data_IF_855218594113
#
_entry.id   IF_855218594113
#
_cell.length_a   1.000
_cell.length_b   1.000
_cell.length_c   1.000
_cell.angle_alpha   90.00
_cell.angle_beta   90.00
_cell.angle_gamma   90.00
#
_symmetry.space_group_name_H-M   'P 1'
#
loop_
_entity.id
_entity.type
_entity.pdbx_description
1 polymer ?
#
# COMPACT_ATOMS: atom_id res chain seq x y z
N UNK A 1 0.48 16.72 -21.16
CA UNK A 1 0.61 15.78 -20.19
C UNK A 1 -0.57 14.84 -19.80
N UNK A 2 -0.28 14.06 -19.50
CA UNK A 2 -1.73 13.13 -18.70
C UNK A 2 -2.02 13.72 -17.62
N UNK A 3 -3.46 13.95 -17.27
CA UNK A 3 -4.04 14.25 -15.43
C UNK A 3 -3.19 13.68 -14.91
N UNK A 4 -2.52 13.91 -13.45
CA UNK A 4 -2.83 13.17 -12.71
C UNK A 4 -3.29 11.84 -11.76
N UNK A 5 -4.34 11.87 -12.31
CA UNK A 5 -5.67 10.92 -12.33
C UNK A 5 -5.61 9.62 -13.17
N UNK A 6 -4.82 9.66 -14.26
CA UNK A 6 -4.94 8.85 -15.27
C UNK A 6 -3.72 7.29 -15.15
N UNK A 7 -2.86 7.60 -13.97
CA UNK A 7 -1.57 6.69 -13.06
C UNK A 7 -2.41 6.23 -12.28
N UNK A 8 -2.86 6.85 -11.12
CA UNK A 8 -3.67 6.73 -10.38
C UNK A 8 -4.89 5.53 -10.39
N UNK A 9 -5.37 6.00 -11.49
CA UNK A 9 -6.89 4.69 -12.33
C UNK A 9 -5.89 3.56 -12.32
N UNK A 10 -5.50 3.66 -13.24
CA UNK A 10 -4.45 2.51 -13.53
C UNK A 10 -4.00 1.60 -13.12
N UNK A 11 -3.21 2.32 -11.50
CA UNK A 11 -2.69 1.68 -10.67
C UNK A 11 -4.08 0.85 -9.75
N UNK A 12 -4.97 1.82 -9.44
CA UNK A 12 -6.16 1.36 -8.43
C UNK A 12 -6.73 -0.23 -8.95
N UNK A 13 -7.45 -0.03 -10.33
CA UNK A 13 -7.48 -1.38 -11.16
C UNK A 13 -6.49 -2.32 -11.34
N UNK A 14 -5.04 -2.33 -11.02
CA UNK A 14 -4.32 -3.08 -11.09
C UNK A 14 -4.40 -3.79 -9.73
N UNK A 15 -4.61 -2.76 -8.82
CA UNK A 15 -5.00 -3.49 -7.50
C UNK A 15 -6.25 -3.88 -7.25
N UNK A 16 -7.77 -3.45 -7.56
CA UNK A 16 -8.64 -3.95 -7.72
C UNK A 16 -8.88 -5.67 -7.97
N UNK A 17 -8.42 -5.77 -9.39
CA UNK A 17 -7.94 -7.21 -9.79
C UNK A 17 -7.21 -7.86 -9.08
N UNK A 18 -5.81 -7.40 -8.67
CA UNK A 18 -4.87 -8.39 -7.61
C UNK A 18 -5.40 -8.60 -5.95
N UNK A 19 -6.35 -7.74 -5.97
CA UNK A 19 -7.27 -7.56 -4.29
C UNK A 19 -8.27 -9.26 -4.76
N UNK A 20 -8.97 -9.13 -5.78
CA UNK A 20 -10.25 -10.20 -6.45
C UNK A 20 -9.60 -11.33 -6.22
N UNK A 21 -8.56 -11.33 -7.09
CA UNK A 21 -8.04 -12.48 -7.23
C UNK A 21 -7.21 -13.09 -6.31
N UNK A 22 -6.67 -12.74 -5.04
CA UNK A 22 -6.26 -13.20 -3.80
C UNK A 22 -6.81 -13.36 -2.78
N UNK A 23 -8.20 -12.85 -2.66
CA UNK A 23 -9.06 -12.30 -1.56
C UNK A 23 -10.21 -12.86 -2.15
N UNK A 24 -10.57 -13.08 -3.01
CA UNK A 24 -12.04 -13.03 -3.29
C UNK A 24 -12.70 -12.15 -2.88
N UNK A 25 -12.60 -10.55 -2.23
CA UNK A 25 -13.01 -9.09 -1.93
C UNK A 25 -12.97 -8.48 -3.12
N UNK A 26 -13.74 -7.41 -3.41
CA UNK A 26 -13.88 -6.33 -3.73
C UNK A 26 -14.56 -5.10 -3.07
N UNK A 27 -15.14 -3.90 -3.35
CA UNK A 27 -15.42 -2.90 -2.95
C UNK A 27 -17.01 -3.56 -2.98
N UNK A 28 -17.51 -2.69 -2.94
CA UNK A 28 -19.44 -2.53 -3.08
C UNK A 28 -19.42 -1.35 -3.73
N UNK A 29 -18.45 -0.02 -4.05
CA UNK A 29 -18.53 0.91 -4.61
C UNK A 29 -17.41 1.02 -5.24
N UNK A 30 -17.79 2.16 -6.19
CA UNK A 30 -16.60 2.89 -6.77
C UNK A 30 -15.46 3.27 -6.41
N UNK A 31 -14.80 3.01 -6.03
CA UNK A 31 -13.49 3.58 -5.40
C UNK A 31 -12.85 4.89 -6.19
N UNK A 32 -12.41 5.97 -6.00
CA UNK A 32 -12.13 7.20 -6.33
C UNK A 32 -10.46 7.75 -5.38
N UNK A 33 -9.66 8.40 -5.96
CA UNK A 33 -8.41 8.82 -5.91
C UNK A 33 -8.03 10.11 -5.71
N UNK A 34 -8.10 10.99 -4.70
CA UNK A 34 -7.79 11.92 -4.63
C UNK A 34 -6.35 12.85 -4.94
N UNK A 35 -5.86 13.44 -4.97
CA UNK A 35 -4.34 14.01 -4.32
C UNK A 35 -5.11 15.53 -3.57
N UNK A 36 -4.32 15.78 -2.61
CA UNK A 36 -4.47 16.93 -1.44
C UNK A 36 -3.33 17.34 -1.22
N UNK A 37 -3.65 18.54 -0.69
CA UNK A 37 -2.32 19.43 -0.48
C UNK A 37 -2.42 19.67 1.43
N UNK A 38 -2.97 19.82 2.00
CA UNK A 38 -3.43 20.01 3.66
C UNK A 38 -2.59 19.06 4.43
N UNK A 39 -2.41 17.21 3.62
CA UNK A 39 -1.95 16.46 4.41
C UNK A 39 -0.49 16.99 4.97
N UNK A 40 -0.08 16.46 6.44
CA UNK A 40 1.24 16.60 7.00
C UNK A 40 2.04 15.66 6.51
N UNK A 41 3.49 16.12 6.29
CA UNK A 41 4.57 15.20 5.23
C UNK A 41 4.46 13.33 5.89
N UNK A 42 4.17 13.37 6.85
CA UNK A 42 4.28 12.01 7.98
C UNK A 42 2.80 10.77 6.97
N UNK A 43 1.63 11.44 6.78
CA UNK A 43 0.51 11.13 6.53
C UNK A 43 0.70 11.02 4.99
N UNK A 44 0.72 9.97 4.12
CA UNK A 44 1.24 10.12 2.66
C UNK A 44 -0.18 9.41 2.20
N UNK A 45 -0.91 8.89 2.90
CA UNK A 45 -2.80 8.30 2.23
C UNK A 45 -3.89 8.28 3.45
N UNK A 46 -4.86 8.97 3.47
CA UNK A 46 -5.83 8.24 4.04
C UNK A 46 -7.37 7.69 3.45
N UNK A 47 -8.08 7.19 3.70
CA UNK A 47 -9.74 6.82 3.80
C UNK A 47 -10.35 7.43 4.81
N UNK A 48 -11.47 8.07 4.55
CA UNK A 48 -12.66 8.29 5.93
C UNK A 48 -13.86 6.78 5.88
N UNK A 49 -14.26 6.95 7.04
CA UNK A 49 -15.12 5.86 7.01
C UNK A 49 -16.75 6.56 6.61
N UNK A 50 -17.35 5.43 5.44
CA UNK A 50 -18.02 5.51 5.14
C UNK A 50 -17.93 6.07 3.32
N UNK A 51 -16.63 6.46 3.43
CA UNK A 51 -16.02 6.98 2.07
C UNK A 51 -15.27 6.12 1.18
N UNK A 52 -15.75 5.64 -0.23
CA UNK A 52 -14.60 4.98 -1.05
C UNK A 52 -13.50 6.50 -1.78
N UNK A 53 -13.21 6.89 -0.94
CA UNK A 53 -12.03 7.72 -1.94
C UNK A 53 -10.70 7.75 -0.97
N UNK A 54 -10.24 7.63 -2.23
CA UNK A 54 -8.58 7.33 -1.40
C UNK A 54 -7.59 8.71 -1.41
N UNK A 55 -7.43 9.58 -0.30
CA UNK A 55 -7.07 11.22 -0.19
C UNK A 55 -5.21 10.49 -0.28
N UNK A 56 -4.87 11.02 -1.10
CA UNK A 56 -3.59 10.91 -1.13
C UNK A 56 -2.43 12.17 -1.24
N UNK A 57 -1.43 12.52 -0.17
CA UNK A 57 -0.61 13.46 -0.01
C UNK A 57 -0.16 13.90 -1.40
N UNK A 58 -0.29 15.13 -2.08
CA UNK A 58 0.30 15.61 -3.05
C UNK A 58 1.86 16.02 -2.85
N UNK A 59 2.17 16.51 -1.47
CA UNK A 59 3.58 16.64 -1.53
C UNK A 59 4.21 15.81 -1.79
N UNK A 60 4.02 14.19 -1.35
CA UNK A 60 4.71 13.02 -0.78
C UNK A 60 4.63 12.59 -2.22
N UNK A 61 3.59 12.33 -3.03
CA UNK A 61 3.44 12.00 -4.51
C UNK A 61 4.65 12.57 -5.59
N UNK A 62 4.31 14.19 -5.62
CA UNK A 62 5.43 14.80 -6.57
C UNK A 62 6.70 14.87 -5.82
N UNK A 63 6.86 14.57 -4.73
CA UNK A 63 8.55 13.89 -4.30
C UNK A 63 9.01 12.54 -5.28
N UNK A 64 7.93 11.57 -4.97
CA UNK A 64 8.07 10.16 -5.42
C UNK A 64 8.31 10.56 -7.50
N UNK A 65 7.55 11.22 -7.54
CA UNK A 65 7.15 11.54 -9.34
C UNK A 65 8.53 12.29 -9.34
N UNK A 66 9.33 13.14 -8.96
CA UNK A 66 10.17 14.00 -9.33
C UNK A 66 11.62 13.09 -9.20
N UNK A 67 11.39 11.80 -8.28
CA UNK A 67 12.53 11.40 -8.11
C UNK A 67 12.20 9.30 -9.36
N UNK A 68 11.37 9.65 -9.93
CA UNK A 68 10.92 8.73 -10.87
C UNK A 68 10.42 7.50 -10.52
N UNK A 69 9.88 7.10 -9.33
CA UNK A 69 9.41 5.90 -8.64
C UNK A 69 7.51 6.11 -8.10
N UNK A 70 6.78 7.58 -9.02
CA UNK A 70 5.41 7.39 -8.45
C UNK A 70 4.48 6.11 -8.88
N UNK A 71 5.15 5.06 -9.71
CA UNK A 71 4.44 4.01 -9.69
C UNK A 71 4.49 3.48 -8.70
N UNK A 72 5.50 2.88 -8.04
CA UNK A 72 5.56 2.09 -6.91
C UNK A 72 5.16 2.81 -5.97
N UNK A 73 5.12 4.11 -5.60
CA UNK A 73 4.77 5.17 -4.69
C UNK A 73 3.36 5.28 -4.64
N UNK A 74 2.63 5.03 -5.78
CA UNK A 74 1.02 4.99 -5.70
C UNK A 74 0.35 3.53 -5.58
N UNK A 75 1.43 2.65 -5.75
CA UNK A 75 0.88 1.19 -5.47
C UNK A 75 0.61 0.66 -4.67
N UNK A 76 2.20 0.97 -3.22
CA UNK A 76 1.93 0.87 -1.77
C UNK A 76 0.86 1.51 -1.53
N UNK A 77 0.58 2.57 -1.28
CA UNK A 77 -0.24 3.46 -0.77
C UNK A 77 -1.53 3.19 -1.03
N UNK A 78 -1.84 2.94 -2.65
CA UNK A 78 -3.37 2.62 -2.48
C UNK A 78 -3.63 1.38 -2.33
N UNK A 79 -2.44 0.27 -2.12
CA UNK A 79 -2.88 -0.80 -1.83
C UNK A 79 -2.96 -0.95 -0.81
N UNK A 80 -2.53 -0.13 0.67
CA UNK A 80 -3.04 -0.12 2.27
C UNK A 80 -4.30 0.47 2.11
N UNK A 81 -4.99 1.57 1.30
CA UNK A 81 -5.93 2.24 1.88
C UNK A 81 -6.99 1.11 0.98
N UNK A 82 -6.87 0.47 0.21
CA UNK A 82 -8.15 -0.49 -0.51
C UNK A 82 -7.87 -1.44 0.37
N UNK A 83 -6.48 -2.00 1.31
CA UNK A 83 -7.41 -3.32 2.05
C UNK A 83 -8.14 -2.34 3.02
N UNK A 84 -7.90 -1.47 3.61
CA UNK A 84 -8.83 -1.05 4.64
C UNK A 84 -10.55 -1.05 3.90
N UNK A 85 -10.81 -0.35 2.65
CA UNK A 85 -11.64 -0.44 1.95
C UNK A 85 -12.47 -1.69 1.84
N UNK A 86 -11.86 -2.92 1.72
CA UNK A 86 -12.02 -4.10 1.60
C UNK A 86 -12.93 -4.88 2.92
N UNK A 87 -12.70 -3.78 3.99
CA UNK A 87 -12.94 -4.23 5.44
C UNK A 87 -12.01 -4.90 6.79
N UNK A 88 -10.67 -4.48 6.70
CA UNK A 88 -9.37 -5.25 7.40
C UNK A 88 -9.60 -3.80 7.70
N UNK A 89 -9.48 -3.86 8.95
CA UNK A 89 -9.48 -3.29 10.08
C UNK A 89 -7.89 -2.83 11.05
N UNK A 90 -7.88 -4.07 11.24
CA UNK A 90 -6.26 -4.22 12.16
C UNK A 90 -5.16 -3.83 10.97
N UNK A 91 -4.67 -2.89 11.19
CA UNK A 91 -3.52 -2.00 10.84
C UNK A 91 -2.03 -3.35 10.72
N UNK A 92 -1.72 -3.73 12.20
CA UNK A 92 -0.68 -5.06 11.28
C UNK A 92 -1.43 -6.05 10.46
N UNK A 93 -2.35 -6.66 10.23
CA UNK A 93 -3.09 -7.24 9.35
C UNK A 93 -2.80 -6.59 7.73
N UNK A 94 -3.24 -5.50 7.81
CA UNK A 94 -3.15 -4.26 6.29
C UNK A 94 -1.28 -4.34 6.19
N UNK A 95 -0.75 -3.92 7.15
CA UNK A 95 0.80 -3.95 6.93
C UNK A 95 1.78 -5.33 6.63
N UNK A 96 1.27 -6.25 6.96
CA UNK A 96 1.46 -8.00 6.82
C UNK A 96 1.01 -8.20 5.62
N UNK A 97 -0.09 -8.18 4.97
CA UNK A 97 -0.82 -8.35 3.68
C UNK A 97 0.04 -7.47 2.36
N UNK A 98 0.13 -6.17 2.71
CA UNK A 98 0.73 -5.02 1.98
C UNK A 98 2.17 -5.50 1.38
N UNK A 99 2.90 -5.95 3.02
CA UNK A 99 4.27 -6.12 2.28
C UNK A 99 4.52 -7.79 1.29
N UNK A 100 3.55 -8.52 2.09
CA UNK A 100 3.66 -9.93 1.28
C UNK A 100 3.26 -9.55 -0.48
N UNK A 101 2.34 -9.18 -0.94
CA UNK A 101 1.94 -8.63 -2.41
C UNK A 101 2.47 -7.73 -2.83
N UNK A 102 3.16 -6.72 -2.09
CA UNK A 102 4.61 -5.51 -2.71
C UNK A 102 6.03 -7.15 -2.82
N UNK A 103 6.08 -7.90 -2.05
CA UNK A 103 7.36 -8.40 -2.60
C UNK A 103 7.02 -8.97 -3.43
N UNK A 104 6.44 -9.33 -3.44
CA UNK A 104 6.01 -10.67 -4.96
C UNK A 104 6.11 -10.09 -5.63
N UNK A 105 5.38 -9.20 -5.89
CA UNK A 105 4.91 -8.14 -7.29
C UNK A 105 6.31 -7.41 -7.62
N UNK A 106 6.86 -6.73 -6.60
CA UNK A 106 8.26 -6.02 -7.12
C UNK A 106 9.62 -6.74 -6.75
N UNK A 107 9.54 -7.47 -6.11
CA UNK A 107 10.88 -7.91 -5.04
C UNK A 107 11.47 -7.18 -3.88
N UNK A 108 12.36 -8.17 -3.39
CA UNK A 108 12.64 -7.30 -2.11
C UNK A 108 13.80 -6.08 -2.40
N UNK A 109 14.62 -5.85 -3.30
CA UNK A 109 15.20 -4.93 -4.03
C UNK A 109 14.61 -3.33 -4.75
N UNK A 110 13.59 -3.63 -4.38
CA UNK A 110 12.21 -2.56 -5.14
C UNK A 110 12.41 -1.46 -3.94
N UNK A 111 11.84 -0.07 -5.02
CA UNK A 111 11.50 0.82 -4.02
C UNK A 111 10.05 0.59 -3.21
N UNK A 112 9.36 0.34 -4.32
CA UNK A 112 7.77 -0.19 -3.39
C UNK A 112 8.25 -1.25 -1.83
N UNK A 113 9.17 -2.28 -2.02
CA UNK A 113 9.22 -3.09 -1.28
C UNK A 113 9.80 -2.17 0.05
N UNK A 114 10.75 -1.30 0.38
CA UNK A 114 10.97 -0.15 0.85
C UNK A 114 10.25 0.47 1.59
N UNK A 115 9.01 1.13 0.99
CA UNK A 115 7.89 1.76 1.45
C UNK A 115 7.62 0.96 2.29
N UNK A 116 7.12 -0.44 1.68
CA UNK A 116 6.04 -1.09 2.42
C UNK A 116 7.17 -1.32 3.95
N UNK A 117 8.25 -1.80 3.93
CA UNK A 117 9.11 -1.63 5.22
C UNK A 117 8.90 -0.63 5.92
N UNK A 118 9.11 0.30 5.45
CA UNK A 118 9.25 1.67 6.28
C UNK A 118 7.89 1.71 7.09
N UNK A 119 6.42 1.11 6.11
CA UNK A 119 5.52 1.34 6.61
C UNK A 119 5.17 0.07 7.59
N UNK A 120 5.36 -1.11 7.62
CA UNK A 120 5.13 -2.69 8.36
C UNK A 120 5.52 -2.30 9.65
N UNK A 121 5.31 -3.06 10.88
CA UNK A 121 5.25 -3.03 12.24
C UNK A 121 6.95 -4.29 12.40
N UNK A 122 7.69 -3.07 12.76
CA UNK A 122 9.33 -3.51 12.90
C UNK A 122 9.20 -4.72 13.21
N UNK A 123 8.02 -5.64 14.58
CA UNK A 123 7.88 -6.78 14.93
C UNK A 123 7.96 -8.17 14.03
N UNK A 124 6.98 -7.39 13.02
CA UNK A 124 6.40 -8.05 11.68
C UNK A 124 7.99 -8.39 10.64
N UNK A 125 8.86 -7.35 10.68
CA UNK A 125 9.84 -7.21 9.66
C UNK A 125 11.10 -8.08 10.21
N UNK A 126 10.96 -8.53 11.89
CA UNK A 126 12.01 -8.92 12.89
C UNK A 126 11.63 -10.59 12.36
N UNK A 127 9.92 -10.82 12.56
CA UNK A 127 9.91 -12.14 12.07
C UNK A 127 10.14 -12.82 11.23
N UNK A 128 9.85 -11.85 10.16
CA UNK A 128 10.48 -12.48 8.57
C UNK A 128 11.46 -12.43 8.60
N UNK A 129 12.51 -11.66 8.85
CA UNK A 129 13.51 -11.80 8.60
C UNK A 129 14.42 -13.12 9.38
N UNK A 130 13.83 -13.20 10.66
CA UNK A 130 14.17 -14.51 11.28
C UNK A 130 13.91 -15.78 10.63
N UNK A 131 12.83 -15.95 10.40
CA UNK A 131 12.36 -17.36 9.30
C UNK A 131 12.89 -17.45 8.07
N UNK A 132 13.62 -16.45 7.56
CA UNK A 132 14.69 -16.69 6.39
C UNK A 132 16.09 -17.27 7.01
N UNK A 133 16.48 -17.11 8.69
CA UNK A 133 17.67 -18.07 8.82
C UNK A 133 17.55 -19.33 9.32
N UNK A 134 16.23 -20.21 9.49
CA UNK A 134 15.48 -21.07 10.27
C UNK A 134 14.55 -20.69 11.23
N UNK A 135 13.88 -21.41 11.71
CA UNK A 135 12.89 -21.71 12.69
C UNK A 135 13.00 -20.60 13.91
N UNK A 136 12.60 -19.56 14.26
CA UNK A 136 12.83 -19.43 15.63
C UNK A 136 12.90 -20.02 16.89
N UNK A 137 13.81 -20.45 17.41
CA UNK A 137 13.57 -21.65 18.84
C UNK A 137 12.73 -21.15 19.78
N UNK A 138 11.82 -21.59 19.17
CA UNK A 138 10.72 -21.85 20.51
C UNK A 138 10.91 -22.30 21.42
N UNK A 139 11.38 -21.54 22.90
CA UNK A 139 12.11 -22.50 23.87
C UNK A 139 10.45 -23.36 24.27
N UNK A 140 10.38 -24.40 24.56
CA UNK A 140 9.29 -25.61 24.81
C UNK A 140 9.12 -25.28 26.50
#
# INVERSE_FOLDING_TARGET
MPPLTILADVVLNEIRDEIKRRLGKQTPEEVTVRFVEYLPPQILGYVRDGDYTIYVNLQQYTRARSSGYEYEYLYVILLHEYLHLIGIADEREVRRIDLEIIEERFGQNSRAYRIALELADPRDVYLKNSQKFGRPNTYI
#
